data_IF_137389508268
#
_entry.id   IF_137389508268
#
_cell.length_a   1.000
_cell.length_b   1.000
_cell.length_c   1.000
_cell.angle_alpha   90.00
_cell.angle_beta   90.00
_cell.angle_gamma   90.00
#
_symmetry.space_group_name_H-M   'P 1'
#
loop_
_entity.id
_entity.type
_entity.pdbx_description
1 polymer ?
#
# COMPACT_ATOMS: atom_id res chain seq x y z
N UNK A 1 -6.89 22.37 -51.21
CA UNK A 1 -7.24 21.43 -50.44
C UNK A 1 -6.09 20.44 -50.01
N UNK A 2 -5.72 20.34 -48.63
CA UNK A 2 -5.04 19.14 -48.32
C UNK A 2 -5.88 17.89 -48.64
N UNK A 3 -5.35 16.91 -49.17
CA UNK A 3 -5.77 15.61 -49.55
C UNK A 3 -6.03 14.84 -47.70
N UNK A 4 -7.21 13.99 -47.86
CA UNK A 4 -7.83 13.68 -46.68
C UNK A 4 -6.59 12.00 -46.46
N UNK A 5 -6.51 11.89 -47.26
CA UNK A 5 -4.83 11.10 -47.11
C UNK A 5 -3.52 11.81 -46.19
N UNK A 6 -3.39 12.93 -46.31
CA UNK A 6 -2.52 13.50 -45.81
C UNK A 6 -2.69 13.93 -44.46
N UNK A 7 -4.21 14.01 -44.29
CA UNK A 7 -4.58 14.68 -42.76
C UNK A 7 -4.68 13.56 -42.04
N UNK A 8 -5.13 11.92 -42.43
CA UNK A 8 -5.11 11.22 -41.71
C UNK A 8 -3.69 10.68 -41.24
N UNK A 9 -2.51 10.33 -42.28
CA UNK A 9 -1.45 10.13 -41.97
C UNK A 9 -0.73 10.77 -41.40
N UNK A 10 -0.53 12.08 -41.11
CA UNK A 10 -0.34 13.17 -40.28
C UNK A 10 -1.38 12.69 -39.28
N UNK A 11 -2.37 12.45 -38.58
CA UNK A 11 -2.82 12.82 -37.72
C UNK A 11 -2.84 11.01 -36.87
N UNK A 12 -2.63 10.32 -37.90
CA UNK A 12 -1.46 8.86 -37.31
C UNK A 12 -0.35 9.01 -36.75
N UNK A 13 0.47 9.39 -37.34
CA UNK A 13 1.93 9.62 -37.19
C UNK A 13 1.76 10.69 -35.48
N UNK A 14 1.22 11.73 -35.62
CA UNK A 14 1.50 12.30 -34.31
C UNK A 14 1.13 11.45 -33.12
N UNK A 15 -0.40 10.39 -33.35
CA UNK A 15 -0.95 9.83 -32.19
C UNK A 15 0.45 8.52 -31.74
N UNK A 16 0.73 8.39 -32.96
CA UNK A 16 1.98 7.23 -32.38
C UNK A 16 2.81 7.88 -31.51
N UNK A 17 3.29 8.47 -32.13
CA UNK A 17 4.84 9.37 -31.55
C UNK A 17 4.29 9.72 -30.08
N UNK A 18 2.98 10.41 -30.23
CA UNK A 18 2.39 10.64 -28.77
C UNK A 18 2.48 9.25 -27.81
N UNK A 19 1.61 8.84 -28.04
CA UNK A 19 1.49 7.42 -27.60
C UNK A 19 2.31 6.32 -27.03
N UNK A 20 3.76 6.28 -27.86
CA UNK A 20 5.16 5.68 -27.49
C UNK A 20 5.49 6.95 -26.74
N UNK A 21 5.42 7.93 -26.37
CA UNK A 21 6.15 9.18 -25.40
C UNK A 21 5.34 8.70 -23.88
N UNK A 22 4.23 8.76 -24.19
CA UNK A 22 2.72 8.69 -22.90
C UNK A 22 3.69 7.00 -22.40
N UNK A 23 3.95 6.08 -22.91
CA UNK A 23 4.36 4.64 -22.69
C UNK A 23 5.57 4.54 -21.64
N UNK A 24 6.56 5.39 -22.77
CA UNK A 24 7.95 5.07 -22.32
C UNK A 24 7.42 5.94 -21.14
N UNK A 25 7.16 7.35 -20.53
CA UNK A 25 7.19 7.79 -19.48
C UNK A 25 6.75 7.24 -18.18
N UNK A 26 5.45 6.50 -18.72
CA UNK A 26 4.47 5.66 -17.52
C UNK A 26 5.50 4.46 -17.05
N UNK A 27 5.91 3.66 -18.12
CA UNK A 27 7.09 2.93 -17.44
C UNK A 27 8.41 3.11 -16.81
N UNK A 28 8.96 4.16 -17.12
CA UNK A 28 10.13 4.87 -16.29
C UNK A 28 9.69 5.00 -15.02
N UNK A 29 8.54 5.54 -14.69
CA UNK A 29 7.81 5.99 -13.29
C UNK A 29 7.31 4.76 -12.47
N UNK A 30 6.82 3.63 -13.23
CA UNK A 30 5.72 3.03 -13.00
C UNK A 30 6.89 1.76 -11.16
N UNK A 31 8.53 2.01 -11.50
CA UNK A 31 9.10 1.55 -10.30
C UNK A 31 9.19 2.43 -9.17
N UNK A 32 9.42 4.00 -9.20
CA UNK A 32 9.24 4.78 -8.71
C UNK A 32 7.99 5.04 -7.28
N UNK A 33 6.58 4.59 -8.63
CA UNK A 33 5.86 4.84 -7.90
C UNK A 33 5.05 3.89 -7.55
N UNK A 34 5.38 2.57 -7.35
CA UNK A 34 5.34 1.33 -6.60
C UNK A 34 6.29 1.16 -5.20
N UNK A 35 7.68 1.84 -5.71
CA UNK A 35 8.26 2.27 -3.91
C UNK A 35 7.63 3.08 -3.34
N UNK A 36 6.92 3.99 -3.85
CA UNK A 36 6.37 5.16 -2.95
C UNK A 36 5.19 4.69 -2.35
N UNK A 37 4.41 4.42 -2.77
CA UNK A 37 3.15 3.64 -2.53
C UNK A 37 3.17 2.51 -1.34
N UNK A 38 4.33 1.43 -1.12
CA UNK A 38 4.59 0.91 -0.42
C UNK A 38 5.24 1.59 0.86
N UNK A 39 6.16 2.27 0.60
CA UNK A 39 6.62 3.39 1.90
C UNK A 39 5.07 4.11 2.41
N UNK A 40 4.16 4.79 1.68
CA UNK A 40 3.28 5.03 2.35
C UNK A 40 2.32 4.37 2.77
N UNK A 41 2.25 2.97 2.61
CA UNK A 41 1.54 2.10 3.44
C UNK A 41 1.93 1.73 4.63
N UNK A 42 3.64 1.66 4.58
CA UNK A 42 4.54 0.86 6.12
C UNK A 42 4.67 2.79 6.87
N UNK A 43 4.20 3.79 6.10
CA UNK A 43 3.87 5.23 7.07
C UNK A 43 2.73 5.20 7.55
N UNK A 44 1.74 4.70 6.81
CA UNK A 44 0.56 4.80 7.60
C UNK A 44 0.51 3.58 8.80
N UNK A 45 1.02 2.45 8.88
CA UNK A 45 0.63 1.36 9.90
C UNK A 45 1.61 2.16 10.40
N UNK A 46 2.80 2.72 10.73
CA UNK A 46 3.40 2.98 11.77
C UNK A 46 2.62 4.10 12.75
N UNK A 47 2.18 5.17 11.82
CA UNK A 47 0.97 6.16 12.39
C UNK A 47 -0.01 5.57 12.91
N UNK A 48 -0.77 5.11 12.89
CA UNK A 48 -1.52 4.61 13.83
C UNK A 48 -1.57 3.22 14.61
N UNK A 49 -0.65 2.87 14.73
CA UNK A 49 0.16 2.24 16.06
C UNK A 49 1.06 2.97 17.02
N UNK A 50 0.78 4.56 16.13
CA UNK A 50 1.52 5.43 17.54
C UNK A 50 2.71 5.81 17.46
N UNK A 51 3.38 5.51 16.05
CA UNK A 51 4.89 5.77 16.08
C UNK A 51 4.78 7.37 15.71
N UNK A 52 5.31 8.57 16.16
CA UNK A 52 5.06 9.77 16.09
C UNK A 52 6.90 10.36 16.15
N UNK A 53 6.71 11.51 14.78
CA UNK A 53 7.88 12.35 14.63
C UNK A 53 7.78 13.41 14.83
N UNK A 54 8.54 14.19 15.40
CA UNK A 54 8.35 16.13 15.19
C UNK A 54 8.83 16.14 14.05
N UNK A 55 9.68 15.31 13.42
CA UNK A 55 10.20 15.49 11.68
C UNK A 55 9.90 14.83 10.88
N UNK A 56 8.70 14.93 9.80
CA UNK A 56 8.84 13.98 8.46
C UNK A 56 9.98 12.89 8.25
N UNK A 57 9.30 11.39 8.30
CA UNK A 57 10.48 10.12 8.13
C UNK A 57 11.09 10.61 6.76
N UNK A 58 12.04 10.30 7.10
CA UNK A 58 13.13 9.74 5.92
C UNK A 58 12.39 8.34 5.22
N UNK A 59 12.57 7.97 3.97
CA UNK A 59 12.46 6.34 3.40
C UNK A 59 13.08 5.47 4.19
N UNK A 60 14.79 5.47 4.56
CA UNK A 60 15.45 4.58 5.15
C UNK A 60 14.63 4.32 6.99
N UNK A 61 14.33 5.62 7.56
CA UNK A 61 13.55 5.29 8.44
C UNK A 61 12.46 4.29 9.11
N UNK A 62 11.83 4.84 8.02
CA UNK A 62 10.65 4.16 7.63
C UNK A 62 10.82 2.70 6.98
N UNK A 63 11.54 1.84 6.58
CA UNK A 63 11.89 0.89 6.32
C UNK A 63 12.50 0.46 7.42
N UNK A 64 13.66 0.78 7.82
CA UNK A 64 14.29 0.41 9.56
C UNK A 64 12.99 0.32 10.49
N UNK A 65 12.16 1.49 11.14
CA UNK A 65 10.93 0.87 12.19
C UNK A 65 10.03 0.18 11.79
N UNK A 66 9.57 -0.08 10.18
CA UNK A 66 8.82 -0.81 10.05
C UNK A 66 9.36 -2.91 9.97
N UNK A 67 10.98 -2.80 9.17
CA UNK A 67 11.01 -4.23 9.45
C UNK A 67 11.43 -4.39 10.93
N UNK A 68 11.84 -3.22 11.55
CA UNK A 68 12.40 -3.79 13.17
C UNK A 68 11.16 -4.46 14.10
N UNK A 69 10.10 -3.78 13.86
CA UNK A 69 9.05 -3.19 15.25
C UNK A 69 7.59 -4.21 14.66
N UNK A 70 7.59 -4.51 13.09
CA UNK A 70 6.41 -4.77 12.77
C UNK A 70 6.67 -6.35 11.83
N UNK A 71 5.56 -7.44 12.34
CA UNK A 71 5.55 -8.60 11.88
C UNK A 71 4.11 -8.63 10.90
N UNK A 72 4.15 -8.96 10.12
CA UNK A 72 2.66 -9.13 9.12
C UNK A 72 2.20 -10.53 9.45
N UNK A 73 1.12 -10.74 10.28
CA UNK A 73 0.25 -12.40 10.38
C UNK A 73 -0.90 -12.41 9.36
N UNK A 74 -0.78 -13.77 9.52
CA UNK A 74 -2.14 -13.83 8.06
C UNK A 74 -3.37 -15.07 9.26
N UNK A 75 -4.35 -14.36 9.04
CA UNK A 75 -5.24 -14.85 10.35
C UNK A 75 -6.51 -15.38 9.00
N UNK A 76 -7.22 -16.58 8.85
CA UNK A 76 -8.20 -16.67 8.35
C UNK A 76 -9.54 -16.23 9.30
N UNK A 77 -10.83 -16.43 8.44
CA UNK A 77 -11.88 -15.94 8.92
C UNK A 77 -12.51 -16.09 10.57
N UNK A 78 -11.81 -17.05 10.93
CA UNK A 78 -12.23 -17.95 12.59
C UNK A 78 -11.14 -17.16 13.51
N UNK A 79 -9.83 -16.25 13.20
CA UNK A 79 -8.96 -15.09 13.42
C UNK A 79 -8.12 -16.58 13.83
N UNK A 80 -7.35 -17.93 13.17
CA UNK A 80 -6.59 -18.75 13.16
C UNK A 80 -5.35 -18.30 12.67
N UNK A 81 -4.29 -18.00 12.97
CA UNK A 81 -2.93 -17.96 12.45
C UNK A 81 -1.98 -19.07 11.25
N UNK A 82 -2.58 -18.56 10.25
CA UNK A 82 -2.16 -19.18 8.86
C UNK A 82 -0.40 -19.39 9.17
N UNK A 83 0.29 -20.17 9.36
CA UNK A 83 1.87 -20.21 9.19
C UNK A 83 2.34 -20.33 7.82
N UNK A 84 1.66 -20.79 6.86
CA UNK A 84 1.84 -21.30 5.29
C UNK A 84 0.71 -20.19 4.89
N UNK A 85 1.30 -20.15 3.10
CA UNK A 85 0.36 -19.82 2.30
C UNK A 85 -0.28 -21.09 1.70
N UNK A 86 -1.75 -21.43 2.47
CA UNK A 86 -2.62 -21.93 2.87
C UNK A 86 -3.22 -21.93 1.17
N UNK A 87 -2.61 -23.07 0.25
CA UNK A 87 -3.31 -23.07 -1.15
C UNK A 87 -4.60 -23.56 -1.54
N UNK A 88 -5.43 -23.85 -0.02
CA UNK A 88 -6.94 -24.16 0.05
C UNK A 88 -8.01 -22.88 0.00
N UNK A 89 -7.43 -21.74 -0.59
CA UNK A 89 -8.37 -20.59 -1.66
C UNK A 89 -9.40 -20.24 0.00
N UNK A 90 -8.61 -20.16 1.07
CA UNK A 90 -9.60 -19.19 2.00
C UNK A 90 -8.94 -18.19 2.27
N UNK A 91 -10.37 -17.18 2.31
CA UNK A 91 -9.50 -15.79 2.36
C UNK A 91 -8.82 -16.07 3.78
N UNK A 92 -7.20 -15.45 3.76
CA UNK A 92 -6.57 -14.70 4.81
C UNK A 92 -6.45 -13.28 4.38
N UNK A 93 -6.55 -13.01 6.24
CA UNK A 93 -6.67 -11.49 6.39
C UNK A 93 -5.46 -11.43 6.96
N UNK A 94 -4.80 -10.24 6.20
CA UNK A 94 -3.25 -9.75 6.79
C UNK A 94 -3.21 -8.80 8.06
N UNK A 95 -3.05 -9.20 8.73
CA UNK A 95 -2.82 -8.02 10.06
C UNK A 95 -1.47 -7.69 10.51
N UNK A 96 -1.06 -6.69 11.00
CA UNK A 96 0.56 -5.71 11.49
C UNK A 96 0.25 -5.96 12.66
N UNK A 97 1.51 -6.77 13.40
CA UNK A 97 1.67 -6.49 14.37
C UNK A 97 2.62 -6.21 15.10
N UNK A 98 2.72 -4.64 16.24
CA UNK A 98 4.03 -3.83 16.66
C UNK A 98 4.40 -4.73 18.01
N UNK A 99 5.61 -4.93 17.79
CA UNK A 99 6.49 -5.37 19.07
C UNK A 99 7.35 -4.41 19.57
N UNK A 100 7.61 -4.13 20.51
CA UNK A 100 8.88 -3.65 21.10
C UNK A 100 9.15 -4.39 22.07
N UNK A 101 11.00 -5.12 22.51
CA UNK A 101 11.69 -5.60 23.20
C UNK A 101 10.83 -7.11 23.33
N UNK A 102 10.65 -7.85 21.78
CA UNK A 102 9.95 -8.61 22.48
C UNK A 102 8.33 -8.61 23.62
N UNK A 103 7.50 -7.50 22.94
CA UNK A 103 6.26 -7.43 23.81
C UNK A 103 5.65 -7.18 22.69
N UNK A 104 4.33 -7.33 22.31
CA UNK A 104 3.21 -6.64 21.54
C UNK A 104 3.13 -5.73 22.39
N UNK A 105 2.54 -4.55 21.34
CA UNK A 105 2.29 -3.30 21.87
C UNK A 105 0.82 -2.76 20.99
N UNK A 106 0.91 -3.49 20.06
CA UNK A 106 -0.75 -3.44 19.28
C UNK A 106 -0.58 -3.93 18.13
N UNK A 107 -2.38 -3.89 17.39
CA UNK A 107 -2.05 -4.49 15.74
C UNK A 107 -2.77 -3.27 15.32
N UNK A 108 -2.53 -3.71 13.76
CA UNK A 108 -2.90 -2.77 12.75
C UNK A 108 -3.70 -3.71 11.92
N UNK A 109 -5.08 -3.54 11.82
CA UNK A 109 -5.83 -4.00 10.99
C UNK A 109 -6.09 -3.19 9.65
N UNK A 110 -6.41 -3.58 8.15
CA UNK A 110 -6.83 -3.43 7.39
C UNK A 110 -8.08 -2.81 7.09
N UNK A 111 -8.90 -1.89 6.64
CA UNK A 111 -9.83 -1.71 6.63
C UNK A 111 -10.19 -1.17 4.80
N UNK A 112 -11.64 -1.32 4.93
CA UNK A 112 -11.53 -0.76 3.39
C UNK A 112 -13.36 -0.52 3.22
N UNK A 113 -13.97 0.42 2.90
CA UNK A 113 -15.23 0.72 2.91
C UNK A 113 -15.50 1.60 1.44
N UNK A 114 -16.56 1.68 0.81
CA UNK A 114 -17.42 2.31 -0.44
C UNK A 114 -17.55 3.54 0.09
N UNK A 115 -16.77 4.55 -0.43
CA UNK A 115 -16.59 6.03 -0.08
C UNK A 115 -17.71 6.50 -1.63
N UNK A 116 -17.35 8.02 -2.15
CA UNK A 116 -18.44 8.73 -2.34
C UNK A 116 -18.28 8.14 -4.23
N UNK A 117 -17.13 8.34 -4.27
CA UNK A 117 -16.54 8.43 -5.52
C UNK A 117 -15.22 7.38 -6.03
N UNK A 118 -15.06 6.41 -4.93
CA UNK A 118 -14.36 4.83 -4.84
C UNK A 118 -14.78 4.37 -3.67
N UNK A 119 -13.75 3.31 -3.85
CA UNK A 119 -13.25 2.71 -2.49
C UNK A 119 -12.43 3.44 -1.47
N UNK A 120 -12.37 3.50 -0.38
CA UNK A 120 -11.69 3.93 0.95
C UNK A 120 -10.75 2.81 1.50
N UNK A 121 -9.39 2.90 1.40
CA UNK A 121 -8.21 2.28 2.58
C UNK A 121 -7.83 3.30 3.29
N UNK A 122 -8.00 2.09 4.74
CA UNK A 122 -7.32 2.70 5.94
C UNK A 122 -7.11 1.78 6.81
N UNK A 123 -6.59 1.81 7.88
CA UNK A 123 -5.73 1.12 9.50
C UNK A 123 -6.35 1.63 10.54
N UNK A 124 -6.42 0.80 11.20
CA UNK A 124 -7.34 0.49 12.31
C UNK A 124 -6.65 0.33 13.38
N UNK A 125 -5.98 0.47 14.51
CA UNK A 125 -5.03 -0.20 15.91
C UNK A 125 -6.07 -0.33 16.88
N UNK A 126 -5.53 -1.13 17.32
CA UNK A 126 -6.19 -1.48 18.48
C UNK A 126 -4.84 -2.16 19.83
N UNK A 127 -5.02 -2.12 20.72
CA UNK A 127 -4.28 -2.58 21.90
C UNK A 127 -4.13 -3.89 21.95
N UNK A 128 -3.05 -4.21 22.50
CA UNK A 128 -2.72 -6.15 22.73
C UNK A 128 -4.39 -6.84 23.72
N UNK A 129 -5.16 -6.30 24.47
CA UNK A 129 -5.95 -6.24 24.96
C UNK A 129 -7.36 -6.61 24.27
N UNK A 130 -7.34 -6.42 22.70
CA UNK A 130 -8.26 -6.20 21.74
C UNK A 130 -9.35 -5.49 21.83
N UNK A 131 -9.43 -4.27 22.72
CA UNK A 131 -10.80 -3.52 23.28
C UNK A 131 -10.48 -2.12 23.07
N UNK A 132 -8.92 -1.80 23.30
CA UNK A 132 -8.77 -0.33 23.29
C UNK A 132 -8.37 0.43 21.88
N UNK A 133 -9.11 0.97 22.06
CA UNK A 133 -8.78 1.69 20.20
C UNK A 133 -7.38 2.51 20.23
N UNK A 134 -6.20 2.23 19.37
CA UNK A 134 -4.84 3.12 19.44
C UNK A 134 -5.05 4.11 18.21
N UNK A 135 -5.35 3.84 17.02
CA UNK A 135 -5.58 4.67 16.63
C UNK A 135 -6.13 4.19 15.03
#
# INVERSE_FOLDING_TARGET
>A
MRSDAYTITFTTIITVILGLGLSYTADSLRGRQILNEELDIKKNILSVLGYKQDTPWTNEEVQNLYDSNINEIRIDEVGLVLDEVDKSGNFAYTIYQSSENNKVTGYAIPIAGKGLWGTMYGYFAIEPDAETVKG
#
